data_IF_746457442546
#
_entry.id   IF_746457442546
#
_cell.length_a   1.000
_cell.length_b   1.000
_cell.length_c   1.000
_cell.angle_alpha   90.00
_cell.angle_beta   90.00
_cell.angle_gamma   90.00
#
_symmetry.space_group_name_H-M   'P 1'
#
loop_
_entity.id
_entity.type
_entity.pdbx_description
1 polymer ?
#
# COMPACT_ATOMS: atom_id res chain seq x y z
N UNK A 1 -0.83 23.49 8.34
CA UNK A 1 -0.61 22.88 7.52
C UNK A 1 -2.39 23.43 6.18
N UNK A 2 -1.89 24.03 5.50
CA UNK A 2 -2.89 23.90 4.36
C UNK A 2 -3.62 22.82 3.43
N UNK A 3 -4.50 22.71 3.63
CA UNK A 3 -5.73 21.97 2.94
C UNK A 3 -5.22 21.30 1.74
N UNK A 4 -4.36 22.63 0.65
CA UNK A 4 -4.20 21.77 -0.62
C UNK A 4 -2.90 20.98 -0.16
N UNK A 5 -2.08 21.28 0.45
CA UNK A 5 -0.64 19.90 0.77
C UNK A 5 -0.84 19.16 1.58
N UNK A 6 -2.30 19.16 2.59
CA UNK A 6 -2.86 17.39 3.24
C UNK A 6 -3.56 16.99 1.89
N UNK A 7 -3.83 17.14 1.00
CA UNK A 7 -4.33 16.41 -0.47
C UNK A 7 -3.06 15.88 -0.93
N UNK A 8 -2.05 16.72 -1.23
CA UNK A 8 -1.08 16.29 -2.11
C UNK A 8 0.25 15.38 -1.18
N UNK A 9 0.10 15.15 0.27
CA UNK A 9 0.56 14.05 1.13
C UNK A 9 -0.33 12.97 0.83
N UNK A 10 -1.82 13.01 0.91
CA UNK A 10 -2.19 11.93 0.58
C UNK A 10 -2.78 11.08 -0.46
N UNK A 11 -2.00 12.00 -1.67
CA UNK A 11 -2.17 11.61 -3.22
C UNK A 11 -0.03 10.64 -3.17
N UNK A 12 0.50 11.53 -2.78
CA UNK A 12 1.78 10.96 -2.73
C UNK A 12 1.76 9.76 -1.80
N UNK A 13 0.90 9.64 -0.66
CA UNK A 13 0.78 7.95 0.45
C UNK A 13 0.45 7.26 -0.59
N UNK A 14 -0.74 7.41 -1.16
CA UNK A 14 -1.55 6.10 -2.38
C UNK A 14 -0.54 6.00 -3.63
N UNK A 15 0.43 6.56 -4.30
CA UNK A 15 1.30 6.49 -5.78
C UNK A 15 2.31 6.03 -4.78
N UNK A 16 2.60 6.17 -3.83
CA UNK A 16 3.29 5.00 -2.80
C UNK A 16 3.08 3.55 -2.53
N UNK A 17 1.79 3.51 -2.55
CA UNK A 17 1.43 2.49 -1.72
C UNK A 17 1.11 1.27 -3.39
N UNK A 18 0.83 1.72 -4.08
CA UNK A 18 0.50 1.26 -5.51
C UNK A 18 1.79 1.10 -5.97
N UNK A 19 2.93 1.93 -5.76
CA UNK A 19 4.06 1.66 -6.02
C UNK A 19 5.08 0.32 -5.56
N UNK A 20 4.36 0.31 -4.16
CA UNK A 20 4.77 -1.05 -3.19
C UNK A 20 4.09 -2.14 -4.23
N UNK A 21 2.60 -2.02 -4.05
CA UNK A 21 1.91 -3.84 -4.84
C UNK A 21 2.36 -3.64 -5.96
N UNK A 22 2.60 -3.37 -6.71
CA UNK A 22 3.11 -3.04 -7.74
C UNK A 22 4.50 -4.11 -8.19
N UNK A 23 5.37 -3.63 -7.03
CA UNK A 23 6.88 -4.20 -6.90
C UNK A 23 6.33 -5.27 -6.54
N UNK A 24 5.93 -5.38 -5.37
CA UNK A 24 5.50 -6.97 -4.51
C UNK A 24 4.93 -8.09 -5.92
N UNK A 25 3.75 -7.47 -6.53
CA UNK A 25 3.27 -8.43 -8.17
C UNK A 25 4.43 -9.35 -8.90
N UNK A 26 5.05 -7.81 -8.49
CA UNK A 26 6.45 -8.58 -9.71
C UNK A 26 7.11 -9.93 -9.17
N UNK A 27 7.88 -9.12 -7.70
CA UNK A 27 8.81 -10.31 -7.31
C UNK A 27 7.88 -10.96 -7.05
N UNK A 28 6.67 -11.37 -6.23
CA UNK A 28 5.68 -13.13 -6.79
C UNK A 28 5.82 -13.52 -8.36
N UNK A 29 5.93 -12.69 -9.25
CA UNK A 29 6.05 -13.33 -10.81
C UNK A 29 7.18 -13.87 -10.93
N UNK A 30 7.90 -13.32 -10.61
CA UNK A 30 9.58 -13.64 -10.56
C UNK A 30 10.17 -14.78 -9.91
N UNK A 31 9.19 -14.87 -8.93
CA UNK A 31 9.23 -16.01 -7.56
C UNK A 31 9.03 -17.26 -8.17
N UNK A 32 7.58 -17.26 -9.09
CA UNK A 32 6.74 -18.08 -9.33
C UNK A 32 7.13 -18.69 -10.66
N UNK A 33 8.39 -18.01 -11.36
CA UNK A 33 9.15 -18.51 -12.56
C UNK A 33 10.32 -18.89 -12.40
N UNK A 34 10.75 -18.58 -11.33
CA UNK A 34 12.15 -19.38 -10.65
C UNK A 34 11.40 -20.59 -10.08
N UNK A 35 10.71 -20.64 -9.27
CA UNK A 35 9.80 -22.21 -9.02
C UNK A 35 9.68 -23.07 -9.73
N UNK A 36 9.03 -22.63 -11.09
CA UNK A 36 8.67 -24.18 -12.43
C UNK A 36 9.93 -24.27 -12.93
N UNK A 37 11.06 -23.00 -13.00
CA UNK A 37 12.43 -23.39 -13.40
C UNK A 37 13.54 -24.54 -12.46
N UNK A 38 13.14 -24.39 -11.17
CA UNK A 38 13.96 -25.20 -10.27
C UNK A 38 12.89 -26.77 -10.34
N UNK A 39 11.47 -26.60 -10.33
CA UNK A 39 10.98 -27.91 -10.78
C UNK A 39 11.75 -28.62 -11.79
N UNK A 40 11.54 -27.56 -13.32
CA UNK A 40 12.41 -28.18 -14.89
C UNK A 40 13.53 -29.25 -14.30
N UNK A 41 14.40 -27.99 -13.52
CA UNK A 41 15.87 -28.68 -13.28
C UNK A 41 15.90 -30.26 -12.44
N UNK A 42 14.68 -29.96 -11.55
CA UNK A 42 14.61 -31.47 -10.34
C UNK A 42 14.27 -32.29 -11.24
N UNK A 43 13.42 -32.38 -12.41
CA UNK A 43 12.50 -33.41 -12.76
C UNK A 43 13.54 -33.66 -14.01
N UNK A 44 14.45 -32.82 -14.73
CA UNK A 44 15.50 -32.98 -15.47
C UNK A 44 16.34 -33.74 -14.79
N UNK A 45 17.17 -33.88 -13.52
CA UNK A 45 17.82 -34.72 -13.19
C UNK A 45 17.38 -36.05 -12.40
N UNK A 46 15.93 -36.25 -11.92
CA UNK A 46 15.20 -37.40 -12.11
C UNK A 46 15.33 -38.53 -12.98
N UNK A 47 15.13 -37.99 -14.53
CA UNK A 47 15.00 -38.45 -15.63
C UNK A 47 15.60 -39.15 -15.92
N UNK A 48 17.01 -38.18 -15.61
CA UNK A 48 18.65 -38.41 -16.14
C UNK A 48 19.08 -39.80 -15.14
N UNK A 49 19.01 -39.61 -14.13
CA UNK A 49 19.51 -40.97 -13.36
C UNK A 49 18.20 -42.31 -13.53
N UNK A 50 17.16 -41.82 -13.88
CA UNK A 50 16.67 -43.46 -14.34
C UNK A 50 16.98 -44.19 -15.51
N UNK A 51 17.82 -43.04 -16.25
CA UNK A 51 18.33 -43.68 -17.49
C UNK A 51 19.74 -43.72 -17.66
N UNK A 52 20.32 -43.57 -16.28
CA UNK A 52 21.47 -44.13 -16.43
C UNK A 52 22.05 -45.31 -15.33
N UNK A 53 21.31 -45.91 -15.54
CA UNK A 53 21.34 -47.76 -15.48
C UNK A 53 22.04 -48.74 -16.34
N UNK A 54 23.11 -48.99 -16.14
CA UNK A 54 23.04 -50.00 -17.04
C UNK A 54 22.29 -51.18 -17.43
N UNK A 55 21.74 -51.38 -18.84
CA UNK A 55 21.36 -52.88 -18.63
C UNK A 55 22.26 -53.91 -18.61
N UNK A 56 22.23 -55.02 -17.58
CA UNK A 56 23.29 -56.24 -17.84
C UNK A 56 24.06 -57.14 -18.94
N UNK A 57 25.38 -56.27 -19.08
CA UNK A 57 25.98 -56.87 -20.37
C UNK A 57 26.37 -55.80 -21.33
N UNK A 58 26.20 -54.36 -20.79
CA UNK A 58 26.41 -53.55 -22.01
C UNK A 58 27.56 -53.04 -21.42
N UNK A 59 28.96 -52.77 -22.34
CA UNK A 59 30.08 -52.18 -22.19
C UNK A 59 30.04 -50.73 -22.76
N UNK A 60 29.74 -49.97 -21.47
CA UNK A 60 29.87 -48.74 -21.63
C UNK A 60 31.50 -48.19 -22.09
N UNK A 61 31.69 -47.37 -23.18
CA UNK A 61 32.47 -46.60 -23.55
C UNK A 61 33.14 -45.71 -22.17
N UNK A 62 33.84 -46.00 -21.40
CA UNK A 62 34.61 -44.97 -20.49
C UNK A 62 34.43 -43.70 -20.72
N UNK A 63 34.63 -43.19 -21.89
CA UNK A 63 34.33 -41.60 -22.21
C UNK A 63 32.78 -41.06 -22.24
N UNK A 64 31.76 -41.64 -22.69
CA UNK A 64 30.93 -41.54 -22.58
C UNK A 64 30.39 -41.73 -20.25
N UNK A 65 31.09 -42.46 -19.54
CA UNK A 65 30.82 -42.28 -18.07
C UNK A 65 31.31 -40.72 -18.00
N UNK A 66 32.54 -40.82 -18.24
CA UNK A 66 33.34 -39.20 -17.46
C UNK A 66 32.00 -38.05 -18.23
N UNK A 67 31.96 -38.18 -19.59
CA UNK A 67 30.53 -36.71 -19.62
C UNK A 67 29.62 -36.62 -19.49
N UNK A 68 28.79 -38.39 -18.88
CA UNK A 68 27.79 -38.14 -18.18
C UNK A 68 28.12 -37.54 -16.20
N UNK A 69 29.47 -37.78 -15.98
CA UNK A 69 29.51 -37.66 -14.92
C UNK A 69 29.46 -35.99 -14.71
N UNK A 70 30.59 -35.52 -15.79
CA UNK A 70 30.69 -33.94 -15.81
C UNK A 70 29.49 -33.66 -15.87
N UNK A 71 28.37 -33.76 -16.76
CA UNK A 71 27.03 -33.45 -17.28
C UNK A 71 26.24 -33.30 -15.30
N UNK A 72 25.97 -34.43 -14.30
CA UNK A 72 25.72 -34.25 -13.66
C UNK A 72 26.04 -33.50 -12.61
N UNK A 73 27.60 -33.33 -12.75
CA UNK A 73 27.99 -32.17 -11.56
C UNK A 73 27.19 -31.02 -11.88
N UNK A 74 27.64 -30.75 -13.19
CA UNK A 74 27.27 -29.16 -13.86
C UNK A 74 25.21 -29.50 -13.44
N UNK A 75 24.97 -30.23 -13.46
CA UNK A 75 23.18 -30.20 -13.17
C UNK A 75 23.45 -29.97 -11.50
N UNK A 76 23.86 -30.41 -10.74
CA UNK A 76 23.83 -30.20 -9.41
C UNK A 76 24.03 -29.08 -9.20
N UNK A 77 25.43 -27.92 -9.49
CA UNK A 77 25.49 -26.94 -9.52
C UNK A 77 24.43 -26.20 -9.77
N UNK A 78 23.77 -26.18 -10.61
CA UNK A 78 23.33 -25.26 -11.04
C UNK A 78 21.46 -25.60 -10.43
N UNK A 79 21.35 -26.68 -9.68
CA UNK A 79 19.91 -26.82 -8.72
C UNK A 79 20.75 -26.13 -7.46
N UNK A 80 21.47 -26.22 -7.32
CA UNK A 80 22.12 -25.53 -5.71
C UNK A 80 22.12 -24.08 -6.01
N UNK A 81 22.65 -23.45 -7.08
CA UNK A 81 22.53 -21.94 -8.28
C UNK A 81 20.57 -21.69 -7.82
N UNK A 82 20.04 -22.64 -8.15
CA UNK A 82 18.78 -22.29 -8.04
C UNK A 82 18.46 -21.95 -7.04
N UNK A 83 18.30 -23.23 -6.15
CA UNK A 83 17.96 -22.97 -5.00
C UNK A 83 18.27 -21.75 -3.86
N UNK A 84 19.65 -21.45 -4.04
CA UNK A 84 20.03 -19.85 -3.49
C UNK A 84 19.22 -18.45 -4.13
N UNK A 85 18.73 -18.84 -5.22
CA UNK A 85 18.49 -18.00 -6.00
C UNK A 85 16.43 -17.76 -5.59
N UNK A 86 16.19 -18.61 -5.51
CA UNK A 86 14.69 -19.08 -4.60
C UNK A 86 14.79 -18.35 -3.72
N UNK A 87 15.54 -18.84 -2.79
CA UNK A 87 16.03 -18.34 -1.13
C UNK A 87 15.95 -16.57 -1.07
N UNK A 88 17.10 -16.28 -1.80
CA UNK A 88 16.93 -14.65 -2.08
C UNK A 88 15.84 -13.94 -2.71
N UNK A 89 14.94 -14.73 -3.91
CA UNK A 89 13.86 -14.49 -4.50
C UNK A 89 12.40 -14.18 -3.20
N UNK A 90 12.12 -15.07 -2.00
CA UNK A 90 11.44 -15.48 -1.21
C UNK A 90 11.57 -14.53 -0.19
N UNK A 91 12.73 -13.84 -0.02
CA UNK A 91 12.95 -13.30 1.10
C UNK A 91 12.87 -11.34 0.44
N UNK A 92 12.98 -11.54 -0.54
CA UNK A 92 12.69 -9.69 -1.24
C UNK A 92 10.90 -10.00 -1.48
N UNK A 93 10.01 -11.22 -1.40
CA UNK A 93 8.92 -10.84 -1.45
C UNK A 93 7.90 -10.46 -0.15
N UNK A 94 8.76 -11.41 1.02
CA UNK A 94 8.60 -10.72 2.22
C UNK A 94 8.49 -9.50 2.73
N UNK A 95 9.89 -8.77 1.82
CA UNK A 95 10.18 -7.54 2.57
C UNK A 95 9.31 -6.62 1.69
N UNK A 96 8.59 -7.23 0.58
CA UNK A 96 7.92 -6.35 -0.47
C UNK A 96 6.67 -6.10 -0.16
N UNK A 97 6.04 -7.43 0.60
CA UNK A 97 4.94 -7.69 1.27
C UNK A 97 5.22 -6.90 2.74
N UNK A 98 6.08 -6.91 3.51
CA UNK A 98 5.90 -5.97 4.57
C UNK A 98 5.72 -4.68 4.26
N UNK A 99 6.30 -4.19 2.93
CA UNK A 99 6.52 -2.23 2.62
C UNK A 99 4.85 -2.32 2.25
N UNK A 100 4.38 -2.80 1.70
CA UNK A 100 2.99 -2.77 1.73
C UNK A 100 2.22 -2.32 2.56
N UNK A 101 2.17 -3.46 3.73
CA UNK A 101 1.57 -3.36 4.98
C UNK A 101 2.10 -1.89 5.47
N UNK A 102 3.23 -1.32 5.72
CA UNK A 102 3.68 -0.16 6.23
C UNK A 102 3.14 0.87 5.57
N UNK A 103 2.95 1.24 4.28
CA UNK A 103 2.71 1.93 3.08
C UNK A 103 1.23 2.08 3.35
N UNK A 104 0.37 1.05 3.58
CA UNK A 104 -1.24 0.73 3.95
C UNK A 104 -1.58 1.45 5.34
N UNK A 105 -0.70 1.26 6.06
CA UNK A 105 -1.01 2.06 7.88
C UNK A 105 -0.45 3.25 7.49
N UNK A 106 0.62 4.04 6.59
CA UNK A 106 0.65 5.50 6.65
C UNK A 106 -0.43 5.94 5.93
N UNK A 107 -1.12 5.64 4.80
CA UNK A 107 -2.17 6.13 4.05
C UNK A 107 -3.57 5.95 4.70
N UNK A 108 -4.32 5.01 5.77
CA UNK A 108 -4.63 4.69 6.90
C UNK A 108 -4.41 5.52 7.70
N UNK A 109 -3.46 5.90 8.39
CA UNK A 109 -3.36 7.11 9.57
C UNK A 109 -3.36 8.73 8.96
N UNK A 110 -2.80 8.93 7.56
CA UNK A 110 -3.07 10.29 6.99
C UNK A 110 -4.54 10.71 6.73
N UNK A 111 -5.31 9.44 6.49
CA UNK A 111 -6.62 9.81 6.23
C UNK A 111 -7.60 10.05 7.33
N UNK A 112 -7.55 8.84 8.50
CA UNK A 112 -7.86 9.12 9.42
C UNK A 112 -7.85 10.68 10.23
N UNK A 113 -6.40 10.99 9.65
CA UNK A 113 -5.60 12.47 10.85
C UNK A 113 -6.67 13.45 9.58
N UNK A 114 -6.47 13.10 8.25
CA UNK A 114 -7.49 14.64 7.31
C UNK A 114 -9.37 14.47 8.09
N UNK A 115 -10.03 13.16 7.84
CA UNK A 115 -11.27 13.39 8.46
C UNK A 115 -11.53 14.18 9.41
N UNK A 116 -10.64 14.00 10.63
CA UNK A 116 -10.57 14.52 11.85
C UNK A 116 -10.64 16.18 11.81
N UNK A 117 -9.82 16.47 11.04
CA UNK A 117 -9.63 17.49 10.60
C UNK A 117 -11.15 18.54 9.94
N UNK A 118 -11.21 17.37 9.14
CA UNK A 118 -12.24 17.97 8.06
C UNK A 118 -13.30 18.46 9.18
N UNK A 119 -13.72 17.53 10.06
CA UNK A 119 -14.66 17.62 11.42
C UNK A 119 -14.71 18.79 12.03
N UNK A 120 -13.20 18.92 12.34
CA UNK A 120 -13.01 20.00 13.23
C UNK A 120 -13.42 21.42 12.46
N UNK A 121 -12.74 21.47 11.31
CA UNK A 121 -13.08 23.06 10.51
C UNK A 121 -14.59 22.77 9.89
N UNK A 122 -15.38 21.95 9.80
CA UNK A 122 -16.72 22.16 9.59
C UNK A 122 -17.63 22.46 10.87
N UNK A 123 -17.08 22.01 12.51
CA UNK A 123 -17.67 22.59 13.26
C UNK A 123 -17.36 23.94 13.81
N UNK A 124 -16.22 24.68 12.88
CA UNK A 124 -15.36 25.69 13.65
C UNK A 124 -16.01 26.65 12.30
N UNK A 125 -16.35 26.36 11.31
CA UNK A 125 -17.49 27.29 10.18
C UNK A 125 -19.24 27.30 10.94
N UNK A 126 -19.65 26.01 11.69
CA UNK A 126 -20.88 26.39 11.42
C UNK A 126 -20.94 26.86 13.26
N UNK A 127 -20.23 27.50 13.93
CA UNK A 127 -19.83 28.08 15.29
C UNK A 127 -19.91 29.79 14.79
N UNK A 128 -19.30 29.55 13.76
CA UNK A 128 -18.83 31.08 13.46
C UNK A 128 -20.04 31.65 12.60
N UNK A 129 -20.96 30.48 11.82
CA UNK A 129 -21.80 31.06 10.67
C UNK A 129 -23.00 30.99 12.00
N UNK A 130 -23.44 30.59 12.88
CA UNK A 130 -24.30 30.45 13.61
C UNK A 130 -23.93 31.93 14.70
N UNK A 131 -23.05 32.44 15.22
CA UNK A 131 -22.62 33.61 15.77
C UNK A 131 -23.00 34.72 14.70
N UNK A 132 -22.35 35.02 13.98
CA UNK A 132 -23.08 35.78 12.43
C UNK A 132 -24.14 35.99 12.29
N UNK A 133 -25.18 34.67 12.12
CA UNK A 133 -26.80 34.72 11.92
C UNK A 133 -27.42 35.39 13.23
N UNK A 134 -27.01 34.29 14.74
CA UNK A 134 -27.61 35.23 15.92
C UNK A 134 -27.33 37.04 16.08
N UNK A 135 -26.03 37.65 15.44
CA UNK A 135 -25.40 39.56 15.38
C UNK A 135 -26.57 39.79 14.80
N UNK A 136 -27.08 39.23 13.47
CA UNK A 136 -27.66 39.96 12.25
C UNK A 136 -29.02 40.07 13.03
N UNK A 137 -29.45 39.12 13.54
CA UNK A 137 -31.01 38.87 14.14
C UNK A 137 -31.05 39.78 15.26
N UNK A 138 -30.11 40.10 15.86
CA UNK A 138 -30.41 40.50 17.22
C UNK A 138 -30.62 42.24 16.51
N UNK A 139 -29.10 42.91 15.64
CA UNK A 139 -29.38 43.85 14.95
C UNK A 139 -30.76 44.42 14.44
N UNK A 140 -31.28 43.05 13.76
CA UNK A 140 -32.38 43.30 13.10
C UNK A 140 -33.74 43.31 13.68
N UNK A 141 -33.29 43.17 14.99
CA UNK A 141 -34.67 43.14 16.37
C UNK A 141 -34.27 44.11 16.88
N UNK A 142 -33.26 45.04 17.22
CA UNK A 142 -33.35 46.11 17.85
C UNK A 142 -33.65 47.20 16.80
N UNK A 143 -33.35 47.50 15.47
CA UNK A 143 -33.84 48.30 14.53
C UNK A 143 -35.48 48.10 14.55
N UNK A 144 -35.71 47.00 14.31
CA UNK A 144 -37.22 46.68 14.40
C UNK A 144 -37.98 47.23 15.33
N UNK A 145 -37.79 47.70 16.82
CA UNK A 145 -37.55 48.46 18.16
C UNK A 145 -37.43 49.93 18.17
N UNK A 146 -36.09 50.11 17.54
CA UNK A 146 -36.23 51.41 17.28
C UNK A 146 -37.33 51.75 16.55
N UNK A 147 -37.57 51.34 15.17
CA UNK A 147 -38.76 51.66 14.49
C UNK A 147 -40.21 51.62 14.70
N UNK A 148 -40.49 50.68 15.61
CA UNK A 148 -41.40 50.71 16.61
C UNK A 148 -41.98 51.40 17.94
N UNK A 149 -41.42 52.05 17.84
CA UNK A 149 -41.53 53.58 18.37
C UNK A 149 -40.79 53.66 20.01
N UNK A 150 -39.79 54.31 19.79
CA UNK A 150 -39.14 54.80 21.41
C UNK A 150 -40.08 56.22 20.99
N UNK A 151 -40.92 56.57 21.62
CA UNK A 151 -42.07 57.18 22.18
C UNK A 151 -42.13 56.97 23.62
N UNK A 152 -40.56 57.73 24.72
CA UNK A 152 -41.15 57.70 26.20
C UNK A 152 -42.57 58.54 26.47
N UNK A 153 -43.26 57.87 26.72
CA UNK A 153 -44.83 58.34 27.41
C UNK A 153 -44.68 59.15 27.99
N UNK A 154 -44.92 60.11 27.34
CA UNK A 154 -45.58 61.75 28.17
C UNK A 154 -46.42 61.94 29.31
N UNK A 155 -46.02 61.39 30.41
CA UNK A 155 -46.99 61.60 31.91
C UNK A 155 -47.30 63.25 32.10
N UNK A 156 -48.21 63.60 31.07
CA UNK A 156 -49.02 65.18 31.30
C UNK A 156 -49.66 64.56 32.54
N UNK A 157 -49.66 65.03 33.79
CA UNK A 157 -50.66 64.92 35.17
C UNK A 157 -50.47 65.92 35.92
N UNK A 158 -51.14 67.63 35.60
CA UNK A 158 -51.69 68.71 36.01
C UNK A 158 -51.63 68.23 37.79
N UNK A 159 -51.87 69.15 38.80
CA UNK A 159 -52.34 71.05 37.97
C UNK A 159 -50.94 71.72 39.05
#
# INVERSE_FOLDING_TARGET
>A
MNPATATILLELARKRLQAAQARHANLLRTLEQARAHGEMLRRYAAEYDGRALPRAGDARDPSAERNQRAFLGRLQLAVASQEQELEAREHAVRHASEDVVQCERKLSILETLMTRRAETERLRNNRREQNHMDELAQRAFERRLAASGGYPASAIGEP
#
